data_IF_374679466231
#
_entry.id   IF_374679466231
#
_cell.length_a   1.000
_cell.length_b   1.000
_cell.length_c   1.000
_cell.angle_alpha   90.00
_cell.angle_beta   90.00
_cell.angle_gamma   90.00
#
_symmetry.space_group_name_H-M   'P 1'
#
loop_
_entity.id
_entity.type
_entity.pdbx_description
1 polymer ?
#
# COMPACT_ATOMS: atom_id res chain seq x y z
N UNK A 1 -15.03 -24.58 58.42
CA UNK A 1 -14.97 -23.57 57.66
C UNK A 1 -14.17 -23.77 56.10
N UNK A 2 -14.66 -23.77 55.18
CA UNK A 2 -15.09 -23.35 54.11
C UNK A 2 -13.99 -22.91 52.86
N UNK A 3 -14.30 -23.60 51.80
CA UNK A 3 -14.09 -23.95 50.63
C UNK A 3 -12.45 -24.20 49.88
N UNK A 4 -13.20 -24.55 48.95
CA UNK A 4 -11.85 -25.08 47.25
C UNK A 4 -11.31 -24.30 46.64
N UNK A 5 -10.19 -24.37 46.10
CA UNK A 5 -8.60 -23.88 45.28
C UNK A 5 -9.33 -22.88 44.13
N UNK A 6 -8.41 -22.29 43.66
CA UNK A 6 -8.04 -21.59 42.69
C UNK A 6 -6.41 -21.56 41.69
N UNK A 7 -7.12 -22.40 40.68
CA UNK A 7 -6.29 -22.28 39.52
C UNK A 7 -5.52 -20.79 38.96
N UNK A 8 -4.46 -20.74 39.47
CA UNK A 8 -3.60 -19.83 39.20
C UNK A 8 -3.38 -20.19 37.11
N UNK A 9 -3.50 -19.80 35.99
CA UNK A 9 -3.78 -19.33 35.15
C UNK A 9 -2.36 -19.60 34.43
N UNK A 10 -2.25 -20.47 33.29
CA UNK A 10 -1.19 -20.64 32.53
C UNK A 10 -1.58 -19.58 31.62
N UNK A 11 0.04 -18.02 31.35
CA UNK A 11 -0.35 -17.27 30.60
C UNK A 11 0.90 -16.55 29.87
N UNK A 12 1.09 -17.26 28.54
CA UNK A 12 1.68 -16.76 27.88
C UNK A 12 3.20 -16.55 27.83
N UNK A 13 3.70 -17.46 27.41
CA UNK A 13 5.49 -16.82 26.82
C UNK A 13 5.69 -17.54 25.46
N UNK A 14 4.51 -17.12 24.27
CA UNK A 14 5.09 -17.69 22.83
C UNK A 14 5.69 -16.46 22.58
N UNK A 15 7.75 -16.66 22.36
CA UNK A 15 8.08 -15.81 21.77
C UNK A 15 8.07 -15.31 20.54
N UNK A 16 7.87 -14.74 19.91
CA UNK A 16 7.71 -13.57 18.70
C UNK A 16 8.84 -14.18 18.02
N UNK A 17 8.17 -15.07 17.23
CA UNK A 17 9.17 -15.63 15.93
C UNK A 17 9.08 -14.78 14.92
N UNK A 18 8.84 -13.66 14.18
CA UNK A 18 8.56 -12.92 13.05
C UNK A 18 9.76 -12.90 13.06
N UNK A 19 9.85 -13.89 12.12
CA UNK A 19 11.13 -13.60 11.19
C UNK A 19 10.33 -12.78 9.94
N UNK A 20 10.36 -11.28 9.68
CA UNK A 20 9.84 -10.45 8.79
C UNK A 20 9.33 -11.12 7.65
N UNK A 21 8.16 -11.75 7.95
CA UNK A 21 7.06 -11.69 6.65
C UNK A 21 7.50 -10.71 5.69
N UNK A 22 8.16 -10.81 4.67
CA UNK A 22 8.36 -9.69 3.73
C UNK A 22 6.33 -9.66 3.45
N UNK A 23 6.09 -8.08 3.76
CA UNK A 23 4.94 -8.31 3.55
C UNK A 23 4.18 -8.37 2.23
N UNK A 24 3.18 -10.00 2.24
CA UNK A 24 2.88 -10.14 1.20
C UNK A 24 1.85 -9.59 0.41
N UNK A 25 2.42 -9.19 -0.52
CA UNK A 25 1.06 -8.38 -1.95
C UNK A 25 0.91 -9.31 -2.54
N UNK A 26 -0.62 -8.20 -2.89
CA UNK A 26 -1.57 -8.95 -4.08
C UNK A 26 -2.00 -10.09 -3.74
N UNK A 27 -2.94 -10.91 -4.49
CA UNK A 27 -3.56 -12.20 -4.24
C UNK A 27 -3.49 -13.26 -5.60
N UNK A 28 -4.07 -14.60 -5.54
CA UNK A 28 -3.67 -14.97 -6.58
C UNK A 28 -5.46 -14.94 -7.15
N UNK A 29 -5.62 -14.70 -8.15
CA UNK A 29 -7.15 -14.61 -8.91
C UNK A 29 -7.53 -15.76 -10.00
N UNK A 30 -6.47 -16.51 -10.88
CA UNK A 30 -6.60 -17.59 -11.50
C UNK A 30 -6.17 -19.06 -11.05
N UNK A 31 -6.31 -19.85 -11.01
CA UNK A 31 -5.98 -21.11 -10.88
C UNK A 31 -4.79 -21.51 -11.92
N UNK A 32 -3.34 -22.35 -11.27
CA UNK A 32 -2.76 -22.87 -12.11
C UNK A 32 -2.88 -24.45 -12.08
N UNK A 33 -2.55 -25.02 -13.25
CA UNK A 33 -2.65 -26.24 -13.94
C UNK A 33 -2.09 -27.16 -13.34
N UNK A 34 -2.07 -28.25 -13.02
CA UNK A 34 -0.75 -29.30 -12.47
C UNK A 34 0.44 -29.25 -13.82
N UNK A 35 1.94 -29.04 -13.04
CA UNK A 35 3.15 -29.26 -13.62
C UNK A 35 3.61 -30.48 -13.65
N UNK A 36 4.74 -31.22 -14.18
CA UNK A 36 5.52 -32.26 -14.26
C UNK A 36 5.73 -32.68 -12.59
N UNK A 37 5.38 -31.67 -11.30
CA UNK A 37 5.91 -32.34 -10.40
C UNK A 37 4.36 -32.71 -10.01
N UNK A 38 3.74 -32.69 -10.38
CA UNK A 38 2.00 -33.27 -10.13
C UNK A 38 0.97 -32.58 -9.56
N UNK A 39 1.75 -31.35 -8.70
CA UNK A 39 0.55 -29.94 -8.62
C UNK A 39 0.71 -28.71 -9.19
N UNK A 40 0.01 -27.50 -9.22
CA UNK A 40 0.12 -26.39 -9.67
C UNK A 40 1.77 -25.87 -8.64
N UNK A 41 2.45 -24.68 -9.78
CA UNK A 41 3.29 -23.87 -9.38
C UNK A 41 2.38 -23.23 -8.30
N UNK A 42 2.97 -21.94 -7.29
CA UNK A 42 2.63 -21.67 -6.09
C UNK A 42 3.37 -20.24 -6.52
N UNK A 43 2.58 -18.74 -6.50
CA UNK A 43 3.14 -17.51 -7.30
C UNK A 43 2.60 -16.74 -5.31
N UNK A 44 3.65 -16.02 -5.22
CA UNK A 44 3.51 -14.95 -4.46
C UNK A 44 4.06 -13.63 -4.72
N UNK A 45 4.14 -12.69 -3.92
CA UNK A 45 4.41 -11.13 -4.23
C UNK A 45 5.17 -10.62 -2.95
N UNK A 46 5.90 -9.95 -2.31
CA UNK A 46 6.03 -9.51 -1.19
C UNK A 46 7.03 -8.01 -1.68
N UNK A 47 6.99 -7.00 -0.50
CA UNK A 47 7.01 -5.51 -0.60
C UNK A 47 6.47 -4.55 -0.68
N UNK A 48 6.30 -3.53 -1.26
CA UNK A 48 5.36 -2.66 -1.02
C UNK A 48 4.34 -2.43 -2.15
N UNK A 49 3.54 -1.93 -1.73
CA UNK A 49 2.35 -1.61 -2.90
C UNK A 49 2.43 -0.05 -3.16
N UNK A 50 3.12 0.71 -2.02
CA UNK A 50 3.18 2.28 -3.08
C UNK A 50 4.37 2.13 -4.15
N UNK A 51 4.31 2.64 -4.83
CA UNK A 51 5.20 2.48 -6.28
C UNK A 51 6.10 3.87 -6.15
N UNK A 52 6.60 4.79 -5.53
CA UNK A 52 7.24 5.44 -5.11
C UNK A 52 8.64 4.68 -4.40
N UNK A 53 8.07 3.20 -3.57
CA UNK A 53 9.07 2.35 -3.21
C UNK A 53 10.23 1.85 -4.41
N UNK A 54 8.99 1.46 -5.01
CA UNK A 54 9.97 0.59 -6.46
C UNK A 54 10.09 -0.42 -5.60
N UNK A 55 9.57 -1.33 -4.75
CA UNK A 55 10.15 -2.54 -3.84
C UNK A 55 9.17 -3.73 -4.36
N UNK A 56 9.62 -4.13 -5.41
CA UNK A 56 8.52 -5.42 -5.46
C UNK A 56 8.96 -6.76 -5.89
N UNK A 57 9.21 -7.72 -5.24
CA UNK A 57 10.06 -9.09 -5.33
C UNK A 57 8.62 -10.15 -5.95
N UNK A 58 8.95 -10.67 -7.02
CA UNK A 58 7.57 -11.86 -7.71
C UNK A 58 8.34 -13.30 -7.05
N UNK A 59 7.98 -14.40 -6.37
CA UNK A 59 8.23 -15.55 -6.46
C UNK A 59 7.23 -16.88 -6.97
N UNK A 60 8.00 -17.75 -7.47
CA UNK A 60 7.39 -18.81 -8.10
C UNK A 60 8.08 -20.00 -7.57
N UNK A 61 6.95 -21.04 -6.77
CA UNK A 61 7.77 -22.18 -6.09
C UNK A 61 7.03 -23.33 -6.51
N UNK A 62 7.25 -24.46 -6.37
CA UNK A 62 6.73 -26.08 -7.19
C UNK A 62 6.81 -25.51 -8.48
N UNK A 63 7.90 -25.54 -9.08
CA UNK A 63 8.33 -25.93 -10.44
C UNK A 63 9.17 -27.06 -10.58
N UNK A 64 8.92 -27.58 -11.83
CA UNK A 64 9.65 -28.63 -12.04
C UNK A 64 11.68 -28.10 -11.97
N UNK A 65 12.44 -29.14 -11.49
CA UNK A 65 13.35 -28.97 -11.43
C UNK A 65 14.79 -28.56 -12.35
N UNK A 66 15.56 -27.57 -12.19
CA UNK A 66 16.27 -27.22 -13.26
C UNK A 66 15.68 -26.96 -14.86
N UNK A 67 14.48 -26.10 -14.85
CA UNK A 67 14.03 -25.77 -15.63
C UNK A 67 14.02 -23.81 -16.24
N UNK A 68 13.98 -23.71 -17.06
CA UNK A 68 13.66 -22.63 -17.68
C UNK A 68 12.43 -21.14 -17.49
N UNK A 69 12.31 -20.44 -17.37
CA UNK A 69 11.23 -20.03 -17.27
C UNK A 69 11.28 -18.35 -17.15
N UNK A 70 10.45 -17.10 -17.40
CA UNK A 70 10.32 -15.79 -16.80
C UNK A 70 8.87 -15.18 -16.84
N UNK A 71 8.92 -14.33 -16.23
CA UNK A 71 7.23 -13.48 -15.63
C UNK A 71 6.97 -12.60 -16.94
N UNK A 72 5.51 -13.05 -16.81
CA UNK A 72 4.82 -12.35 -17.92
C UNK A 72 3.73 -11.27 -17.03
N UNK A 73 3.30 -9.97 -17.48
CA UNK A 73 2.87 -9.20 -16.80
C UNK A 73 1.95 -8.45 -17.77
N UNK A 74 0.65 -7.66 -17.00
CA UNK A 74 -0.12 -7.22 -18.09
C UNK A 74 -1.11 -6.18 -17.49
N UNK A 75 -1.80 -5.71 -18.00
CA UNK A 75 -3.12 -4.74 -17.08
C UNK A 75 -4.01 -5.30 -16.59
N UNK A 76 -4.39 -5.97 -17.79
CA UNK A 76 -6.15 -7.20 -17.66
C UNK A 76 -5.59 -8.28 -17.06
N UNK A 77 -6.66 -8.70 -16.51
CA UNK A 77 -6.75 -10.45 -16.57
C UNK A 77 -7.59 -10.61 -17.48
N UNK A 78 -7.11 -11.92 -18.44
CA UNK A 78 -8.04 -12.59 -19.07
C UNK A 78 -7.63 -14.32 -19.09
N UNK A 79 -8.22 -15.30 -20.08
CA UNK A 79 -7.93 -16.51 -19.57
C UNK A 79 -8.02 -16.63 -21.36
N UNK A 80 -6.81 -17.23 -21.66
CA UNK A 80 -6.77 -18.52 -22.58
C UNK A 80 -6.08 -19.46 -22.20
N UNK A 81 -7.41 -20.64 -22.83
CA UNK A 81 -7.30 -21.78 -22.43
C UNK A 81 -5.83 -22.43 -23.43
N UNK A 82 -4.80 -23.41 -22.78
CA UNK A 82 -3.09 -24.32 -23.46
C UNK A 82 -2.97 -23.30 -24.64
N UNK A 83 -2.48 -21.86 -24.25
CA UNK A 83 -2.11 -21.33 -25.52
C UNK A 83 -0.81 -21.73 -25.96
N UNK A 84 -0.16 -21.70 -27.17
CA UNK A 84 0.89 -22.47 -28.57
C UNK A 84 1.10 -23.74 -27.70
N UNK A 85 0.11 -24.33 -27.19
CA UNK A 85 0.36 -25.69 -26.83
C UNK A 85 0.70 -26.16 -25.19
N UNK A 86 0.58 -25.01 -24.72
CA UNK A 86 1.06 -25.14 -23.18
C UNK A 86 -0.04 -25.52 -22.57
N UNK A 87 0.38 -27.15 -21.37
CA UNK A 87 -0.16 -27.40 -20.79
C UNK A 87 -0.92 -26.99 -19.59
N UNK A 88 -0.68 -26.12 -19.65
CA UNK A 88 -0.93 -24.61 -18.17
C UNK A 88 -1.97 -23.83 -19.04
N UNK A 89 -2.56 -22.80 -18.29
CA UNK A 89 -3.24 -21.59 -19.13
C UNK A 89 -3.30 -20.34 -18.63
N UNK A 90 -3.40 -19.51 -19.81
CA UNK A 90 -2.63 -17.90 -19.60
C UNK A 90 -4.15 -16.93 -19.11
N UNK A 91 -3.82 -16.33 -17.77
CA UNK A 91 -4.87 -15.73 -16.88
C UNK A 91 -4.66 -13.82 -16.90
N UNK A 92 -3.72 -13.85 -17.97
CA UNK A 92 -3.44 -12.50 -18.51
C UNK A 92 -3.63 -11.87 -19.81
N UNK A 93 -3.91 -10.71 -19.68
CA UNK A 93 -4.04 -9.74 -21.09
C UNK A 93 -4.26 -8.78 -21.30
N UNK A 94 -4.96 -7.95 -22.25
CA UNK A 94 -4.71 -6.00 -22.28
C UNK A 94 -3.65 -5.74 -22.84
N UNK A 95 -2.60 -6.32 -22.91
CA UNK A 95 -1.26 -6.10 -24.06
C UNK A 95 -0.20 -6.75 -23.14
N UNK A 96 0.26 -7.97 -23.09
CA UNK A 96 1.02 -8.87 -22.53
C UNK A 96 2.65 -8.33 -22.56
N UNK A 97 3.36 -7.75 -21.72
CA UNK A 97 4.45 -7.62 -21.03
C UNK A 97 5.41 -9.23 -20.82
N UNK A 98 6.94 -9.31 -21.45
CA UNK A 98 7.59 -10.36 -21.31
C UNK A 98 9.04 -9.58 -20.43
N UNK A 99 9.16 -10.39 -19.43
CA UNK A 99 10.88 -10.46 -19.03
C UNK A 99 11.72 -11.87 -19.79
N UNK A 100 11.09 -11.44 -20.91
CA UNK A 100 12.30 -12.26 -21.77
C UNK A 100 13.82 -11.93 -22.00
N UNK A 101 13.64 -10.93 -21.26
CA UNK A 101 15.33 -10.42 -21.36
C UNK A 101 16.21 -11.14 -20.03
N UNK A 102 15.27 -11.35 -19.33
CA UNK A 102 15.35 -11.78 -17.83
C UNK A 102 15.26 -13.28 -17.45
N UNK A 103 15.36 -14.38 -18.44
CA UNK A 103 15.25 -15.77 -18.64
C UNK A 103 15.23 -16.07 -16.81
N UNK A 104 15.04 -16.91 -16.06
CA UNK A 104 15.19 -17.29 -14.81
C UNK A 104 15.51 -19.01 -14.77
N UNK A 105 16.37 -19.71 -14.42
CA UNK A 105 16.30 -21.16 -13.73
C UNK A 105 15.75 -21.87 -12.58
N UNK A 106 15.27 -22.31 -12.02
CA UNK A 106 13.72 -22.93 -10.94
C UNK A 106 15.40 -23.50 -10.43
N UNK A 107 16.33 -24.00 -10.60
CA UNK A 107 17.62 -24.97 -10.01
C UNK A 107 17.07 -25.67 -9.20
N UNK A 108 18.09 -26.28 -7.98
CA UNK A 108 17.41 -27.66 -7.28
C UNK A 108 16.77 -27.50 -6.35
N UNK A 109 16.09 -26.05 -6.26
CA UNK A 109 14.81 -25.93 -5.33
C UNK A 109 13.53 -25.98 -5.70
N UNK A 110 13.65 -25.54 -7.23
CA UNK A 110 11.97 -25.74 -7.93
C UNK A 110 11.53 -24.06 -7.74
N UNK A 111 12.22 -23.59 -7.43
CA UNK A 111 11.99 -21.93 -7.40
C UNK A 111 12.69 -20.76 -8.21
N UNK A 112 11.95 -19.59 -8.24
CA UNK A 112 13.01 -18.75 -8.71
C UNK A 112 11.97 -16.80 -7.86
N UNK A 113 12.96 -16.05 -7.82
CA UNK A 113 12.83 -14.66 -7.81
C UNK A 113 12.95 -13.69 -8.22
N UNK A 114 12.54 -12.68 -8.16
CA UNK A 114 12.46 -11.98 -9.33
C UNK A 114 11.80 -10.22 -8.33
N UNK A 115 12.81 -9.46 -8.97
CA UNK A 115 12.85 -7.91 -8.04
C UNK A 115 11.99 -7.08 -9.85
N UNK A 116 11.03 -6.77 -9.34
CA UNK A 116 10.14 -6.22 -10.42
C UNK A 116 10.66 -4.80 -10.21
N UNK A 117 10.72 -3.48 -11.71
CA UNK A 117 11.41 -2.35 -11.58
C UNK A 117 9.61 -1.77 -12.41
N UNK A 118 9.12 -1.13 -11.21
CA UNK A 118 7.59 -0.73 -11.56
C UNK A 118 7.86 0.40 -12.37
N UNK A 119 9.06 1.69 -12.39
CA UNK A 119 9.49 2.39 -13.47
C UNK A 119 9.20 1.84 -15.14
N UNK A 120 9.73 0.15 -14.84
CA UNK A 120 10.22 -0.43 -16.40
C UNK A 120 9.76 -1.27 -16.72
N UNK A 121 8.21 -1.86 -16.36
CA UNK A 121 7.26 -2.44 -17.23
C UNK A 121 6.93 -3.33 -18.38
N UNK A 122 7.45 -3.96 -18.64
CA UNK A 122 7.20 -4.53 -20.33
C UNK A 122 5.86 -4.23 -21.08
N UNK A 123 5.61 -3.93 -22.06
CA UNK A 123 4.46 -4.26 -22.55
C UNK A 123 4.25 -4.21 -24.03
N UNK A 124 3.88 -4.50 -24.94
CA UNK A 124 3.77 -4.54 -26.53
C UNK A 124 4.27 -3.40 -27.30
N UNK A 125 4.13 -2.30 -26.36
CA UNK A 125 4.24 -0.61 -27.04
C UNK A 125 5.66 -0.08 -26.53
N UNK A 126 6.49 -0.55 -25.84
CA UNK A 126 7.56 -0.45 -24.81
C UNK A 126 7.08 -0.39 -23.29
N UNK A 127 8.30 0.21 -22.79
CA UNK A 127 8.02 -0.15 -21.12
C UNK A 127 7.25 1.15 -20.43
N UNK A 128 6.11 0.60 -19.57
CA UNK A 128 5.30 1.73 -19.20
C UNK A 128 5.85 1.72 -17.21
N UNK A 129 5.83 2.94 -16.60
CA UNK A 129 5.43 3.03 -15.74
C UNK A 129 4.05 2.39 -14.61
N UNK A 130 4.47 2.13 -13.09
CA UNK A 130 2.94 1.65 -12.98
C UNK A 130 2.89 3.22 -12.02
N UNK A 131 1.64 3.57 -12.21
CA UNK A 131 0.94 4.46 -11.40
C UNK A 131 -0.03 4.43 -10.15
N UNK A 132 0.34 5.32 -9.43
CA UNK A 132 -0.84 4.97 -7.92
C UNK A 132 -2.18 4.71 -7.92
N UNK A 133 -2.56 3.29 -7.82
CA UNK A 133 -4.00 3.17 -7.85
C UNK A 133 -4.41 2.10 -9.05
N UNK A 134 -2.87 1.91 -9.44
CA UNK A 134 -3.23 1.11 -11.16
C UNK A 134 -3.25 -0.77 -10.56
N UNK A 135 -3.81 -1.73 -11.09
CA UNK A 135 -3.43 -3.04 -11.28
C UNK A 135 -2.47 -3.31 -12.08
N UNK A 136 -1.65 -4.62 -11.73
CA UNK A 136 -1.18 -5.08 -12.94
C UNK A 136 -1.15 -6.59 -12.18
N UNK A 137 -1.28 -7.49 -13.23
CA UNK A 137 -1.22 -8.72 -13.57
C UNK A 137 -0.27 -9.92 -13.99
N UNK A 138 0.28 -10.62 -13.08
CA UNK A 138 1.40 -11.31 -13.57
C UNK A 138 1.23 -13.23 -13.00
N UNK A 139 2.26 -13.24 -14.48
CA UNK A 139 2.10 -15.04 -14.14
C UNK A 139 3.49 -15.33 -14.76
N UNK A 140 3.98 -16.65 -14.03
CA UNK A 140 5.29 -17.11 -14.65
C UNK A 140 5.10 -18.32 -15.34
N UNK A 141 5.48 -18.13 -16.67
CA UNK A 141 5.81 -18.99 -17.87
C UNK A 141 6.97 -19.89 -17.67
N UNK A 142 6.43 -21.22 -17.92
CA UNK A 142 7.87 -22.16 -17.37
C UNK A 142 7.56 -23.39 -18.19
N UNK A 143 9.10 -23.75 -18.86
CA UNK A 143 9.19 -24.99 -19.24
C UNK A 143 8.97 -25.99 -18.76
N UNK A 144 8.00 -27.03 -18.94
CA UNK A 144 7.78 -28.13 -18.65
C UNK A 144 7.50 -29.48 -19.53
N UNK A 145 6.86 -30.91 -19.18
CA UNK A 145 7.31 -32.22 -19.89
C UNK A 145 5.76 -32.47 -19.46
N UNK A 146 4.85 -33.48 -20.65
CA UNK A 146 3.81 -33.87 -20.44
C UNK A 146 3.99 -35.45 -21.12
N UNK A 147 3.30 -36.21 -20.49
CA UNK A 147 3.67 -38.25 -21.53
C UNK A 147 3.33 -37.88 -23.07
N UNK A 148 2.98 -36.99 -23.42
CA UNK A 148 3.02 -36.78 -24.83
C UNK A 148 4.74 -36.06 -25.32
N UNK A 149 4.94 -35.49 -24.14
CA UNK A 149 6.16 -34.55 -24.74
C UNK A 149 6.68 -33.48 -24.30
N UNK A 150 7.81 -32.59 -24.81
CA UNK A 150 7.88 -31.38 -23.95
C UNK A 150 7.11 -30.71 -24.33
N UNK A 151 6.53 -29.25 -23.37
CA UNK A 151 5.60 -28.58 -23.39
C UNK A 151 5.79 -27.08 -22.26
N UNK A 152 5.03 -26.41 -22.36
CA UNK A 152 5.14 -25.12 -21.23
C UNK A 152 4.25 -25.21 -19.99
N UNK A 153 4.80 -24.08 -19.01
CA UNK A 153 3.00 -24.35 -18.10
C UNK A 153 3.21 -22.85 -17.88
N UNK A 154 1.74 -22.38 -16.74
CA UNK A 154 1.73 -21.35 -16.50
C UNK A 154 1.50 -21.39 -14.68
N UNK A 155 1.73 -20.29 -13.85
CA UNK A 155 1.65 -20.32 -12.97
C UNK A 155 0.04 -20.18 -12.80
N UNK A 156 -0.58 -19.79 -11.44
CA UNK A 156 -1.53 -19.31 -11.06
C UNK A 156 -1.51 -17.67 -11.52
N UNK A 157 -2.67 -16.93 -12.09
CA UNK A 157 -2.48 -15.61 -12.09
C UNK A 157 -2.36 -14.91 -10.92
N UNK A 158 -1.72 -13.59 -10.72
CA UNK A 158 -1.71 -13.12 -9.11
C UNK A 158 -1.66 -11.77 -9.48
N UNK A 159 -2.42 -11.08 -9.13
CA UNK A 159 -2.95 -9.54 -9.19
C UNK A 159 -2.63 -8.77 -7.77
N UNK A 160 -1.53 -7.59 -8.42
CA UNK A 160 -1.23 -6.92 -7.29
C UNK A 160 -1.97 -5.25 -7.31
N UNK A 161 -2.87 -4.91 -6.85
CA UNK A 161 -2.87 -3.76 -6.31
C UNK A 161 -1.99 -2.56 -5.65
N UNK A 162 -1.60 -1.77 -6.90
CA UNK A 162 -0.93 -0.53 -6.16
C UNK A 162 -1.68 0.53 -5.30
N UNK A 163 -1.54 1.20 -3.89
CA UNK A 163 -1.92 1.91 -3.41
C UNK A 163 -2.06 3.26 -4.26
N UNK A 164 -3.08 3.76 -4.02
CA UNK A 164 -3.54 5.35 -4.35
C UNK A 164 -2.40 6.26 -3.62
N UNK A 165 -2.09 7.49 -4.59
CA UNK A 165 -1.32 8.57 -4.42
C UNK A 165 -1.43 8.41 -2.45
N UNK A 166 -0.30 8.62 -2.12
CA UNK A 166 -0.65 9.46 -0.62
C UNK A 166 -1.21 10.73 -0.85
N UNK A 167 -2.14 11.63 -0.34
CA UNK A 167 -2.24 12.76 -0.20
C UNK A 167 -0.68 13.77 0.02
N UNK A 168 -1.10 14.46 -0.19
CA UNK A 168 0.05 15.82 -0.17
C UNK A 168 -1.14 16.81 0.73
N UNK A 169 0.07 18.05 1.37
CA UNK A 169 -0.29 18.74 2.22
C UNK A 169 -1.40 19.80 1.16
N UNK A 170 -0.03 20.06 0.40
CA UNK A 170 -0.67 21.08 -0.66
C UNK A 170 -1.66 20.99 -1.93
N UNK A 171 -1.64 19.97 -2.34
CA UNK A 171 -2.95 19.29 -3.86
C UNK A 171 -4.39 18.87 -2.41
N UNK A 172 -3.94 18.36 -1.69
CA UNK A 172 -5.34 17.74 -0.66
C UNK A 172 -5.72 18.30 0.45
N UNK A 173 -4.86 18.74 1.68
CA UNK A 173 -5.25 19.25 2.90
C UNK A 173 -5.07 20.87 2.77
N UNK A 174 -4.68 21.79 2.24
CA UNK A 174 -4.51 22.90 1.83
C UNK A 174 -5.67 24.07 1.54
N UNK A 175 -6.64 23.05 0.89
CA UNK A 175 -7.92 23.30 -0.13
C UNK A 175 -9.11 23.10 0.97
N UNK A 176 -8.93 22.56 1.59
CA UNK A 176 -9.47 22.07 2.79
C UNK A 176 -9.51 23.22 4.41
N UNK A 177 -8.54 23.52 4.32
CA UNK A 177 -8.03 24.76 5.39
C UNK A 177 -8.56 26.01 4.91
N UNK A 178 -8.39 26.19 3.58
CA UNK A 178 -8.66 27.64 2.79
C UNK A 178 -10.20 27.72 2.51
N UNK A 179 -11.05 26.97 2.41
CA UNK A 179 -12.42 26.62 2.42
C UNK A 179 -13.53 27.14 3.77
N UNK A 180 -14.82 27.46 3.46
CA UNK A 180 -15.33 27.91 4.39
C UNK A 180 -16.10 26.66 5.15
N UNK A 181 -16.42 26.99 6.41
CA UNK A 181 -16.65 25.65 7.00
C UNK A 181 -18.31 25.87 7.39
N UNK A 182 -19.09 24.68 8.34
CA UNK A 182 -19.87 24.48 8.27
C UNK A 182 -20.96 25.35 9.71
N UNK A 183 -21.68 26.43 9.19
CA UNK A 183 -21.65 27.08 10.51
C UNK A 183 -20.31 28.10 10.77
N UNK A 184 -19.07 28.13 10.21
CA UNK A 184 -18.21 29.36 10.75
C UNK A 184 -17.31 29.52 9.47
N UNK A 185 -16.09 30.35 9.62
CA UNK A 185 -15.53 30.96 8.18
C UNK A 185 -14.04 30.15 8.16
N UNK A 186 -13.57 30.26 7.12
CA UNK A 186 -12.70 29.15 6.77
C UNK A 186 -11.73 29.63 7.88
N UNK A 187 -10.76 28.32 8.08
CA UNK A 187 -9.71 28.28 9.45
C UNK A 187 -8.55 29.36 9.26
N UNK A 188 -8.19 30.05 7.61
CA UNK A 188 -7.24 31.08 7.94
C UNK A 188 -7.91 32.21 7.54
N UNK A 189 -9.12 32.71 8.16
CA UNK A 189 -9.79 33.72 8.56
C UNK A 189 -9.30 34.27 10.08
N UNK A 190 -9.60 32.98 10.98
CA UNK A 190 -9.58 33.35 12.56
C UNK A 190 -8.06 33.08 12.50
N UNK A 191 -7.16 31.57 11.75
CA UNK A 191 -6.07 31.98 11.66
C UNK A 191 -4.64 32.20 10.84
N UNK A 192 -4.98 33.14 10.35
CA UNK A 192 -4.36 34.45 9.52
C UNK A 192 -3.46 35.27 10.03
N UNK A 193 -2.44 35.80 9.63
CA UNK A 193 -1.51 37.36 10.66
C UNK A 193 -2.10 37.85 11.42
N UNK A 194 -3.47 38.67 11.32
CA UNK A 194 -4.00 39.11 11.99
C UNK A 194 -5.09 38.46 12.55
N UNK A 195 -4.87 37.00 12.57
CA UNK A 195 -6.37 36.36 13.43
C UNK A 195 -6.34 36.23 14.71
N UNK A 196 -7.42 35.43 15.14
CA UNK A 196 -7.68 35.73 16.84
C UNK A 196 -7.44 34.34 17.58
N UNK A 197 -6.84 33.32 16.74
CA UNK A 197 -6.72 31.94 16.62
C UNK A 197 -6.02 31.80 16.83
N UNK A 198 -4.89 32.35 17.34
CA UNK A 198 -3.11 31.99 18.28
C UNK A 198 -2.41 31.20 17.26
N UNK A 199 -2.75 31.32 16.12
CA UNK A 199 -2.14 30.86 14.84
C UNK A 199 -1.67 30.99 13.66
N UNK A 200 -0.77 31.45 12.80
CA UNK A 200 -1.14 31.78 12.09
C UNK A 200 -0.61 31.15 10.63
N UNK A 201 -1.57 30.66 9.92
CA UNK A 201 -1.56 29.61 8.59
C UNK A 201 -1.01 30.48 7.08
N UNK A 202 -1.09 32.03 7.32
CA UNK A 202 -0.42 32.27 6.25
C UNK A 202 -1.79 32.55 5.17
N UNK A 203 -1.63 32.56 3.54
CA UNK A 203 -2.17 32.57 2.79
C UNK A 203 -2.06 31.46 1.52
N UNK A 204 -1.05 30.71 2.08
CA UNK A 204 -0.10 29.71 1.07
C UNK A 204 -0.21 28.37 1.61
N UNK A 205 0.02 27.39 0.85
CA UNK A 205 -0.05 25.99 1.44
C UNK A 205 1.84 25.93 1.86
N UNK A 206 2.61 26.17 2.10
CA UNK A 206 4.01 25.94 1.93
C UNK A 206 4.12 27.20 3.68
N UNK A 207 3.46 27.93 3.78
CA UNK A 207 3.25 28.91 4.84
C UNK A 207 2.41 28.41 6.44
N UNK A 208 1.34 27.28 5.39
CA UNK A 208 0.46 26.57 6.76
C UNK A 208 0.97 25.64 6.72
N UNK A 209 1.87 25.10 5.80
CA UNK A 209 2.30 23.73 6.21
C UNK A 209 4.22 23.57 7.38
N UNK A 210 4.32 24.63 7.13
CA UNK A 210 5.55 25.37 8.04
C UNK A 210 5.14 25.40 9.60
N UNK A 211 3.59 26.03 9.56
CA UNK A 211 3.07 26.65 10.49
C UNK A 211 2.54 25.63 11.08
N UNK A 212 2.16 24.22 10.69
CA UNK A 212 1.55 22.89 11.46
C UNK A 212 2.65 21.92 11.52
N UNK A 213 3.62 21.43 10.66
CA UNK A 213 3.95 20.03 10.66
C UNK A 213 5.45 20.30 11.62
N UNK A 214 5.44 19.15 12.50
CA UNK A 214 6.60 19.32 13.66
C UNK A 214 6.40 20.93 14.59
N UNK A 215 5.54 21.57 14.87
CA UNK A 215 5.49 22.54 14.96
C UNK A 215 4.28 22.93 16.58
N UNK A 216 5.05 22.95 17.72
CA UNK A 216 4.66 23.06 19.32
C UNK A 216 3.24 24.17 18.81
N UNK A 217 2.39 23.35 20.11
CA UNK A 217 1.58 24.81 20.05
C UNK A 217 1.97 25.75 21.14
N UNK A 218 1.23 27.18 20.67
CA UNK A 218 1.28 28.39 20.93
C UNK A 218 0.42 28.26 22.25
N UNK A 219 -0.54 27.78 22.22
CA UNK A 219 -1.45 28.02 23.13
C UNK A 219 -1.14 27.19 24.58
N UNK A 220 -1.13 27.86 25.53
CA UNK A 220 -0.93 27.79 26.60
C UNK A 220 -1.74 26.34 27.39
N UNK A 221 -3.07 26.43 27.54
CA UNK A 221 -3.70 25.33 27.28
C UNK A 221 -3.98 23.70 26.71
N UNK A 222 -2.67 23.54 25.84
CA UNK A 222 -1.95 22.86 24.73
C UNK A 222 -0.68 23.12 25.20
N UNK A 223 0.01 23.70 25.59
CA UNK A 223 0.99 23.35 26.31
C UNK A 223 1.89 21.80 26.11
N UNK A 224 3.18 21.96 25.10
CA UNK A 224 3.60 20.33 25.15
C UNK A 224 2.90 19.34 23.51
N UNK A 225 1.79 20.04 23.05
CA UNK A 225 1.11 19.25 22.15
C UNK A 225 1.81 19.97 20.81
N UNK A 226 2.36 19.08 19.53
CA UNK A 226 2.51 19.43 18.52
C UNK A 226 1.09 19.43 17.65
N UNK A 227 1.31 19.88 16.67
CA UNK A 227 0.13 20.36 15.94
C UNK A 227 -0.28 19.60 14.81
N UNK A 228 0.92 18.74 14.10
CA UNK A 228 0.58 17.84 13.24
C UNK A 228 1.85 17.11 13.62
N UNK A 229 1.87 15.44 14.14
CA UNK A 229 2.78 14.54 14.35
C UNK A 229 2.87 13.95 12.51
N UNK A 230 3.70 13.87 11.89
CA UNK A 230 4.07 12.81 11.24
C UNK A 230 3.87 11.30 11.68
N UNK A 231 3.09 10.37 10.99
CA UNK A 231 2.64 9.17 11.04
C UNK A 231 1.70 9.08 12.44
N UNK A 232 1.57 9.96 13.03
CA UNK A 232 0.29 9.95 14.57
C UNK A 232 -0.84 10.94 14.72
N UNK A 233 -1.77 10.46 13.96
CA UNK A 233 -2.89 11.42 14.17
C UNK A 233 -3.40 11.39 15.15
N UNK A 234 -3.10 10.80 16.43
CA UNK A 234 -3.47 10.02 17.95
C UNK A 234 -3.28 11.69 18.93
N UNK A 235 -1.44 11.62 18.64
CA UNK A 235 -0.77 12.55 18.94
C UNK A 235 -0.89 13.86 18.17
N UNK A 236 -1.43 14.32 17.28
CA UNK A 236 -1.74 15.06 15.83
C UNK A 236 -2.58 16.43 17.13
N UNK A 237 -2.20 17.47 17.52
CA UNK A 237 -3.66 18.34 17.82
C UNK A 237 -4.30 19.20 17.16
N UNK A 238 -3.82 19.46 15.52
CA UNK A 238 -4.72 19.47 14.87
C UNK A 238 -6.12 18.62 14.43
N UNK A 239 -6.14 17.42 14.35
CA UNK A 239 -6.34 16.57 14.20
C UNK A 239 -7.42 15.81 15.18
N UNK A 240 -7.00 16.24 16.80
CA UNK A 240 -7.94 16.02 17.92
C UNK A 240 -9.01 16.82 17.65
N UNK A 241 -9.12 18.06 17.53
CA UNK A 241 -9.38 19.39 17.46
C UNK A 241 -10.21 19.30 16.39
N UNK A 242 -10.61 18.78 15.21
CA UNK A 242 -10.97 18.32 13.85
C UNK A 242 -12.21 17.70 14.24
N UNK A 243 -11.56 16.71 14.92
CA UNK A 243 -12.35 14.95 15.47
C UNK A 243 -13.14 14.60 16.27
N UNK A 244 -12.96 15.51 17.50
CA UNK A 244 -13.63 15.04 18.90
C UNK A 244 -14.03 16.48 19.82
N UNK A 245 -14.92 15.56 20.17
CA UNK A 245 -15.80 16.56 20.84
C UNK A 245 -16.60 16.36 22.37
N UNK A 246 -15.74 16.87 23.30
CA UNK A 246 -14.48 17.46 23.48
C UNK A 246 -13.17 17.34 22.67
N UNK A 247 -11.89 17.72 22.40
CA UNK A 247 -10.68 17.54 22.12
C UNK A 247 -10.44 17.16 23.13
N UNK A 248 -9.00 17.17 23.53
CA UNK A 248 -7.89 16.42 24.31
C UNK A 248 -7.61 17.98 25.12
N UNK A 249 -7.52 19.05 24.67
CA UNK A 249 -7.28 20.05 25.20
C UNK A 249 -8.05 21.12 24.52
N UNK A 250 -8.13 22.43 25.11
CA UNK A 250 -8.77 23.56 24.41
C UNK A 250 -10.17 23.27 24.23
N UNK A 251 -10.85 23.81 23.07
CA UNK A 251 -12.02 24.11 22.32
C UNK A 251 -12.13 22.70 20.99
N UNK A 252 -12.94 22.52 20.31
CA UNK A 252 -13.23 21.39 19.32
C UNK A 252 -12.78 23.02 18.10
N UNK A 253 -12.33 22.63 16.64
CA UNK A 253 -12.62 23.76 15.75
C UNK A 253 -13.67 22.98 14.37
N UNK A 254 -13.76 23.88 13.88
CA UNK A 254 -14.10 25.61 13.88
C UNK A 254 -14.81 25.70 15.36
N UNK A 255 -14.26 26.82 15.93
CA UNK A 255 -15.22 27.15 17.04
C UNK A 255 -16.47 27.49 16.17
N UNK A 256 -17.51 27.17 17.39
CA UNK A 256 -18.93 27.43 16.83
C UNK A 256 -19.42 26.86 15.80
N UNK A 257 -18.90 26.21 15.09
CA UNK A 257 -19.35 25.20 13.93
C UNK A 257 -18.78 23.73 13.56
N UNK A 258 -18.72 23.39 12.45
CA UNK A 258 -18.07 21.89 11.79
C UNK A 258 -17.37 22.22 10.75
N UNK A 259 -15.98 21.32 10.84
CA UNK A 259 -15.11 21.00 9.55
C UNK A 259 -15.55 20.79 8.64
N UNK A 260 -15.27 21.60 7.40
CA UNK A 260 -16.31 21.28 6.06
C UNK A 260 -15.85 20.02 5.66
N UNK A 261 -14.59 19.95 5.89
CA UNK A 261 -12.72 19.27 4.85
C UNK A 261 -13.39 18.16 5.32
N UNK A 262 -12.86 16.99 4.54
CA UNK A 262 -12.46 15.73 4.94
C UNK A 262 -11.63 14.97 5.84
N UNK A 263 -12.08 14.99 6.78
CA UNK A 263 -11.37 14.61 8.07
C UNK A 263 -10.40 13.15 8.00
N UNK A 264 -10.61 12.26 7.21
CA UNK A 264 -10.40 10.66 6.59
C UNK A 264 -8.99 11.13 6.09
N UNK A 265 -9.09 12.04 5.12
CA UNK A 265 -8.11 12.80 4.52
C UNK A 265 -7.41 13.04 4.99
N UNK A 266 -7.15 13.72 5.73
CA UNK A 266 -6.30 14.39 7.16
C UNK A 266 -6.07 13.31 7.62
N UNK A 267 -6.65 12.46 7.88
CA UNK A 267 -6.45 10.96 8.59
C UNK A 267 -4.90 10.51 8.04
N UNK A 268 -5.41 10.35 6.70
CA UNK A 268 -4.29 9.30 5.57
C UNK A 268 -2.92 10.05 4.99
N UNK A 269 -2.97 11.71 5.11
CA UNK A 269 -2.26 12.12 5.43
C UNK A 269 -1.42 12.44 6.35
N UNK A 270 -1.61 12.16 7.54
CA UNK A 270 -1.05 12.31 8.71
C UNK A 270 0.06 10.97 8.72
N UNK A 271 -0.66 9.92 8.42
CA UNK A 271 -0.36 8.43 8.22
C UNK A 271 0.62 8.03 7.76
N UNK A 272 0.66 9.03 6.20
CA UNK A 272 1.46 8.62 5.45
C UNK A 272 3.05 9.55 5.85
N UNK A 273 2.96 10.16 6.71
CA UNK A 273 4.10 10.79 7.16
C UNK A 273 4.02 12.32 6.63
N UNK A 274 2.54 13.02 6.69
CA UNK A 274 2.32 14.18 6.58
C UNK A 274 3.46 15.19 5.61
N UNK A 275 3.51 14.68 4.25
CA UNK A 275 3.71 15.12 3.11
C UNK A 275 3.79 16.55 2.65
N UNK A 276 4.68 17.09 1.75
CA UNK A 276 4.29 18.54 1.82
C UNK A 276 3.54 17.85 0.33
#
# INVERSE_FOLDING_TARGET
MKYFPSTLVALLAVTLAQAASAQQIGISFCSGSANSTGGPSVMVAAGSTNVSQNDVTLACSSLPQNVLGYFLVAPEADFVLNPGGSSGNLCIGGGIGRYAGSVLSSGSTGSVQFPVDLTSIPSPNGNVTVMPGEDFYFQFWHRDTSPTGATSNFSPGYVIDFAPAAPTFAADIWPMLAQSNIGAPACIICHGANGSGGLNLGFTAPMAYNALVNVSSTSGNCAGSIYVVPGDPSSSLMYDKLTNTPPSCGASMPFGGTFAGDTSLIRDWILSGAGM
#
